data_IF_606696525066
#
_entry.id   IF_606696525066
#
_cell.length_a   1.000
_cell.length_b   1.000
_cell.length_c   1.000
_cell.angle_alpha   90.00
_cell.angle_beta   90.00
_cell.angle_gamma   90.00
#
_symmetry.space_group_name_H-M   'P 1'
#
loop_
_entity.id
_entity.type
_entity.pdbx_description
1 polymer ?
#
# COMPACT_ATOMS: atom_id res chain seq x y z
N UNK A 1 26.81 -12.52 -6.68
CA UNK A 1 25.55 -12.29 -7.23
C UNK A 1 24.57 -12.16 -6.33
N UNK A 2 24.35 -13.11 -5.92
CA UNK A 2 22.79 -13.55 -5.39
C UNK A 2 22.03 -12.97 -3.93
N UNK A 3 23.11 -11.81 -3.23
CA UNK A 3 22.81 -10.77 -2.22
C UNK A 3 22.04 -10.02 -2.57
N UNK A 4 22.42 -9.14 -3.86
CA UNK A 4 21.47 -8.18 -3.84
C UNK A 4 19.74 -8.57 -4.76
N UNK A 5 19.74 -9.46 -4.94
CA UNK A 5 18.46 -9.95 -5.55
C UNK A 5 17.35 -10.33 -4.19
N UNK A 6 18.26 -10.69 -2.99
CA UNK A 6 17.18 -11.05 -2.14
C UNK A 6 17.05 -9.71 -1.04
N UNK A 7 17.99 -8.77 -0.77
CA UNK A 7 18.36 -7.16 -0.39
C UNK A 7 16.88 -6.57 -0.89
N UNK A 8 17.35 -6.43 -2.44
CA UNK A 8 16.12 -5.76 -3.55
C UNK A 8 14.68 -6.40 -2.81
N UNK A 9 14.53 -7.50 -3.03
CA UNK A 9 13.03 -8.56 -2.80
C UNK A 9 12.94 -7.80 -1.11
N UNK A 10 13.50 -8.13 -0.09
CA UNK A 10 13.07 -7.55 1.09
C UNK A 10 12.66 -6.23 1.20
N UNK A 11 13.45 -5.02 0.77
CA UNK A 11 12.90 -3.66 0.52
C UNK A 11 11.42 -3.54 -0.15
N UNK A 12 11.79 -4.36 -1.47
CA UNK A 12 10.25 -4.67 -2.06
C UNK A 12 9.07 -4.76 -1.21
N UNK A 13 9.14 -5.93 -0.86
CA UNK A 13 7.80 -6.74 0.11
C UNK A 13 7.93 -5.26 1.33
N UNK A 14 8.58 -4.87 2.23
CA UNK A 14 8.42 -3.81 3.32
C UNK A 14 7.41 -2.68 2.57
N UNK A 15 8.60 -1.84 1.35
CA UNK A 15 7.38 -0.96 0.82
C UNK A 15 5.58 -1.47 0.45
N UNK A 16 5.51 -3.21 0.05
CA UNK A 16 4.51 -2.86 -0.65
C UNK A 16 3.30 -3.08 0.89
N UNK A 17 4.17 -3.73 1.62
CA UNK A 17 3.38 -4.08 2.97
C UNK A 17 3.09 -2.72 3.79
N UNK A 18 4.09 -1.83 3.36
CA UNK A 18 4.15 -0.30 4.11
C UNK A 18 2.50 0.59 3.20
N UNK A 19 2.66 0.54 2.18
CA UNK A 19 1.89 1.08 1.38
C UNK A 19 0.28 0.46 1.23
N UNK A 20 0.43 -0.80 1.42
CA UNK A 20 -1.18 -1.34 1.92
C UNK A 20 -1.51 -1.41 2.99
N UNK A 21 -0.75 -1.66 4.18
CA UNK A 21 -0.78 -0.85 5.49
C UNK A 21 -1.37 0.58 5.56
N UNK A 22 -0.63 1.23 5.20
CA UNK A 22 -0.91 3.35 5.16
C UNK A 22 -2.15 2.96 4.36
N UNK A 23 -2.53 2.58 3.47
CA UNK A 23 -3.67 2.75 2.35
C UNK A 23 -5.07 2.66 3.00
N UNK A 24 -5.11 1.23 3.53
CA UNK A 24 -5.85 0.57 4.49
C UNK A 24 -6.67 1.37 5.66
N UNK A 25 -4.92 2.22 6.56
CA UNK A 25 -5.53 2.48 8.01
C UNK A 25 -5.89 3.90 7.36
N UNK A 26 -5.56 4.90 6.07
CA UNK A 26 -5.95 6.11 5.74
C UNK A 26 -7.15 5.87 5.31
N UNK A 27 -7.90 4.65 4.58
CA UNK A 27 -9.25 4.43 4.37
C UNK A 27 -9.89 4.30 5.62
N UNK A 28 -9.59 3.38 6.30
CA UNK A 28 -10.00 3.34 8.06
C UNK A 28 -10.79 4.52 9.01
N UNK A 29 -9.51 5.40 8.54
CA UNK A 29 -9.44 6.69 9.34
C UNK A 29 -10.64 7.69 8.68
N UNK A 30 -10.71 7.72 7.32
CA UNK A 30 -11.96 8.38 6.97
C UNK A 30 -13.09 7.69 7.63
N UNK A 31 -13.15 6.36 6.88
CA UNK A 31 -14.60 5.69 7.40
C UNK A 31 -14.88 5.78 8.99
N UNK A 32 -14.11 6.04 9.79
CA UNK A 32 -14.31 6.38 11.34
C UNK A 32 -14.44 8.14 11.73
N UNK A 33 -13.88 8.75 10.75
CA UNK A 33 -13.47 9.82 11.71
C UNK A 33 -14.36 11.39 10.80
N UNK A 34 -14.63 10.70 9.43
CA UNK A 34 -15.63 11.99 8.16
C UNK A 34 -16.99 12.24 9.43
N UNK A 35 -16.75 13.48 9.67
CA UNK A 35 -17.90 14.25 10.30
C UNK A 35 -18.63 15.06 9.44
N UNK A 36 -17.58 15.07 7.88
CA UNK A 36 -18.55 16.02 7.26
C UNK A 36 -18.68 15.65 6.23
N UNK A 37 -19.26 15.44 5.11
CA UNK A 37 -19.07 15.39 3.30
C UNK A 37 -17.66 15.34 2.86
N UNK A 38 -16.62 14.82 3.41
CA UNK A 38 -15.00 15.35 2.28
C UNK A 38 -15.40 14.51 1.09
N UNK A 39 -15.29 15.38 0.11
CA UNK A 39 -15.08 14.79 -1.51
C UNK A 39 -14.58 13.41 -1.82
N UNK A 40 -15.37 12.83 -2.88
CA UNK A 40 -14.56 11.83 -3.23
C UNK A 40 -13.02 11.76 -3.38
N UNK A 41 -12.70 12.61 -3.79
CA UNK A 41 -10.91 12.81 -4.22
C UNK A 41 -10.41 12.90 -3.13
N UNK A 42 -10.20 12.44 -1.62
CA UNK A 42 -9.59 12.55 -0.25
C UNK A 42 -9.95 10.82 -0.17
N UNK A 43 -10.93 10.00 -0.66
CA UNK A 43 -11.18 8.59 -0.41
C UNK A 43 -10.18 7.98 -1.89
N UNK A 44 -9.55 8.58 -2.76
CA UNK A 44 -9.01 8.39 -4.41
C UNK A 44 -7.76 8.11 -3.08
N UNK A 45 -7.36 8.97 -2.35
CA UNK A 45 -5.91 8.86 -1.76
C UNK A 45 -5.75 7.74 -1.17
N UNK A 46 -6.19 6.82 -0.28
CA UNK A 46 -6.14 5.95 0.78
C UNK A 46 -5.93 4.44 -0.29
N UNK A 47 -7.04 4.88 -1.04
CA UNK A 47 -7.67 3.71 -1.95
C UNK A 47 -5.92 3.21 -3.12
N UNK A 48 -5.71 4.65 -3.64
CA UNK A 48 -4.71 4.57 -4.58
C UNK A 48 -3.71 4.02 -4.12
N UNK A 49 -3.60 4.30 -3.16
CA UNK A 49 -2.19 3.86 -2.17
C UNK A 49 -2.47 2.55 -1.63
N UNK A 50 -3.15 1.98 -1.40
CA UNK A 50 -3.67 0.66 -0.78
C UNK A 50 -2.78 -0.34 -2.02
N UNK A 51 -4.24 0.32 -3.49
CA UNK A 51 -3.91 -0.27 -4.65
C UNK A 51 -2.37 -0.65 -4.73
N UNK A 52 -1.87 0.18 -4.66
CA UNK A 52 0.11 0.36 -5.39
C UNK A 52 0.74 -0.29 -4.40
N UNK A 53 -0.14 -0.48 -3.01
CA UNK A 53 0.79 -1.38 -2.16
C UNK A 53 0.45 -2.54 -2.24
N UNK A 54 -0.49 -3.09 -2.94
CA UNK A 54 -0.96 -4.49 -3.32
C UNK A 54 -0.28 -4.81 -4.79
N UNK A 55 -0.16 -4.34 -5.84
CA UNK A 55 0.89 -4.47 -6.75
C UNK A 55 2.03 -4.50 -6.51
N UNK A 56 2.69 -4.05 -5.87
CA UNK A 56 4.33 -3.94 -5.83
C UNK A 56 4.27 -5.74 -4.64
N UNK A 57 3.38 -5.86 -3.28
CA UNK A 57 3.38 -7.37 -2.88
C UNK A 57 3.09 -8.46 -4.42
N UNK A 58 2.03 -8.21 -4.92
CA UNK A 58 1.63 -8.86 -5.90
C UNK A 58 2.55 -9.60 -6.69
N UNK A 59 3.32 -8.48 -7.12
CA UNK A 59 4.75 -8.80 -8.37
C UNK A 59 5.81 -9.49 -7.54
N UNK A 60 5.83 -9.31 -6.14
CA UNK A 60 6.87 -10.09 -5.35
C UNK A 60 6.31 -11.00 -5.28
N UNK A 61 5.44 -11.66 -4.65
CA UNK A 61 5.03 -13.07 -5.05
C UNK A 61 4.62 -13.54 -6.34
N UNK A 62 4.77 -13.27 -7.20
CA UNK A 62 4.38 -13.73 -9.05
C UNK A 62 6.25 -13.92 -9.41
N UNK A 63 6.67 -13.56 -9.13
CA UNK A 63 8.68 -13.71 -9.25
C UNK A 63 9.39 -13.95 -7.76
N UNK A 64 9.79 -15.28 -7.26
CA UNK A 64 9.70 -15.27 -6.64
C UNK A 64 11.55 -15.32 -6.56
#
# INVERSE_FOLDING_TARGET
MTQRTRTRKAISIILGLTLAGAGLLGFGYLQLHVVEPISIKFWLIPITIFAAGVAILWDDFKSP
#
